data_IF_337832249516
#
_entry.id   IF_337832249516
#
_cell.length_a   1.000
_cell.length_b   1.000
_cell.length_c   1.000
_cell.angle_alpha   90.00
_cell.angle_beta   90.00
_cell.angle_gamma   90.00
#
_symmetry.space_group_name_H-M   'P 1'
#
loop_
_entity.id
_entity.type
_entity.pdbx_description
1 polymer ?
#
# COMPACT_ATOMS: atom_id res chain seq x y z
N UNK A 1 9.86 -40.09 -36.03
CA UNK A 1 8.89 -39.01 -36.81
C UNK A 1 7.15 -39.60 -36.65
N UNK A 2 6.58 -38.27 -36.82
CA UNK A 2 5.32 -38.42 -36.86
C UNK A 2 4.86 -37.62 -35.56
N UNK A 3 4.54 -36.05 -35.86
CA UNK A 3 3.98 -34.90 -35.69
C UNK A 3 2.53 -35.08 -35.39
N UNK A 4 1.88 -35.45 -34.35
CA UNK A 4 0.46 -34.94 -34.40
C UNK A 4 0.37 -33.82 -33.40
N UNK A 5 0.13 -32.91 -33.98
CA UNK A 5 -0.49 -31.46 -33.51
C UNK A 5 -1.22 -31.63 -33.26
N UNK A 6 -2.34 -32.27 -32.08
CA UNK A 6 -3.74 -31.35 -31.98
C UNK A 6 -3.95 -30.31 -31.17
N UNK A 7 -4.04 -29.41 -31.75
CA UNK A 7 -4.55 -27.97 -31.32
C UNK A 7 -6.12 -28.39 -30.77
N UNK A 8 -6.12 -28.31 -29.36
CA UNK A 8 -7.41 -28.07 -28.87
C UNK A 8 -7.08 -27.14 -27.50
N UNK A 9 -7.47 -26.16 -27.66
CA UNK A 9 -6.82 -25.47 -26.83
C UNK A 9 -7.53 -25.07 -25.32
N UNK A 10 -7.06 -25.23 -24.51
CA UNK A 10 -7.16 -24.87 -23.08
C UNK A 10 -5.86 -23.99 -22.28
N UNK A 11 -6.43 -22.74 -22.81
CA UNK A 11 -5.47 -21.65 -22.11
C UNK A 11 -5.65 -21.45 -20.62
N UNK A 12 -4.75 -22.72 -20.07
CA UNK A 12 -4.38 -22.52 -18.72
C UNK A 12 -3.36 -21.44 -18.39
N UNK A 13 -3.87 -20.11 -18.43
CA UNK A 13 -3.41 -18.69 -17.76
C UNK A 13 -2.97 -19.16 -16.22
N UNK A 14 -2.30 -19.71 -16.13
CA UNK A 14 -1.82 -19.56 -14.55
C UNK A 14 -1.13 -18.24 -14.27
N UNK A 15 -2.02 -17.22 -13.92
CA UNK A 15 -2.00 -16.26 -12.90
C UNK A 15 -2.92 -16.95 -12.08
N UNK A 16 -2.54 -17.03 -10.66
CA UNK A 16 -2.59 -16.85 -9.54
C UNK A 16 -1.79 -17.05 -8.24
N UNK A 17 -1.36 -16.69 -7.20
CA UNK A 17 -0.39 -16.42 -6.01
C UNK A 17 1.28 -16.50 -6.27
N UNK A 18 1.60 -15.52 -6.89
CA UNK A 18 2.44 -14.27 -6.30
C UNK A 18 1.96 -14.48 -5.02
N UNK A 19 1.50 -14.82 -3.99
CA UNK A 19 1.51 -14.38 -2.93
C UNK A 19 2.95 -14.00 -2.43
N UNK A 20 2.73 -12.32 -2.46
CA UNK A 20 3.78 -11.68 -1.44
C UNK A 20 3.49 -11.93 0.08
N UNK A 21 4.22 -12.61 0.31
CA UNK A 21 4.60 -12.31 1.61
C UNK A 21 5.56 -11.30 1.49
N UNK A 22 4.69 -10.05 1.48
CA UNK A 22 5.46 -8.96 1.81
C UNK A 22 6.22 -9.32 3.40
N UNK A 23 7.35 -8.68 3.45
CA UNK A 23 7.80 -9.18 5.30
C UNK A 23 6.87 -8.33 5.67
N UNK A 24 6.47 -9.04 6.69
CA UNK A 24 5.59 -8.88 7.75
C UNK A 24 5.47 -7.83 8.72
N UNK A 25 6.62 -7.51 9.45
CA UNK A 25 7.31 -6.41 9.30
C UNK A 25 7.33 -5.53 8.86
N UNK A 26 6.72 -4.83 7.55
CA UNK A 26 6.49 -3.59 6.67
C UNK A 26 4.96 -3.73 6.79
N UNK A 27 4.23 -4.85 6.81
CA UNK A 27 2.80 -4.00 7.39
C UNK A 27 2.21 -4.17 8.70
N UNK A 28 2.88 -4.56 9.87
CA UNK A 28 3.34 -4.25 11.13
C UNK A 28 3.13 -3.06 11.51
N UNK A 29 4.10 -2.18 10.38
CA UNK A 29 5.12 -0.66 10.39
C UNK A 29 3.64 -0.08 10.23
N UNK A 30 3.50 0.08 8.61
CA UNK A 30 1.84 0.78 8.43
C UNK A 30 1.03 0.64 9.31
N UNK A 31 0.56 -0.47 9.58
CA UNK A 31 -0.66 -0.60 10.90
C UNK A 31 -0.66 0.14 11.78
N UNK A 32 0.65 -0.04 12.64
CA UNK A 32 0.85 0.65 13.59
C UNK A 32 0.64 2.29 13.16
N UNK A 33 1.15 3.05 12.37
CA UNK A 33 1.41 4.39 11.94
C UNK A 33 -0.22 4.73 11.50
N UNK A 34 -0.75 3.81 10.45
CA UNK A 34 -1.86 4.18 9.82
C UNK A 34 -3.31 3.98 11.02
N UNK A 35 -3.22 3.00 12.60
CA UNK A 35 -4.22 3.51 13.27
C UNK A 35 -4.22 4.25 14.32
N UNK A 36 -3.11 5.50 14.11
CA UNK A 36 -3.12 6.07 15.11
C UNK A 36 -4.36 7.69 14.83
N UNK A 37 -4.83 7.55 13.21
CA UNK A 37 -5.97 8.38 13.00
C UNK A 37 -6.87 7.93 12.12
N UNK A 38 -6.78 6.61 11.61
CA UNK A 38 -7.66 5.99 10.81
C UNK A 38 -8.10 4.81 11.57
N UNK A 39 -9.23 4.36 11.28
CA UNK A 39 -9.98 3.10 11.75
C UNK A 39 -9.32 1.98 11.25
N UNK A 40 -9.32 0.76 12.29
CA UNK A 40 -8.50 -1.13 11.79
C UNK A 40 -8.92 -1.03 10.13
N UNK A 41 -10.28 -1.12 10.09
CA UNK A 41 -10.83 -1.92 9.21
C UNK A 41 -10.23 -0.93 7.25
N UNK A 42 -9.94 0.62 7.48
CA UNK A 42 -9.78 1.25 6.73
C UNK A 42 -8.06 0.86 6.68
N UNK A 43 -7.15 0.95 7.75
CA UNK A 43 -5.60 0.68 7.29
C UNK A 43 -5.73 -0.55 6.76
N UNK A 44 -6.35 -1.88 7.71
CA UNK A 44 -6.55 -2.84 6.86
C UNK A 44 -6.73 -3.12 5.32
N UNK A 45 -7.91 -2.42 4.85
CA UNK A 45 -8.04 -2.39 3.28
C UNK A 45 -6.77 -1.51 2.89
N UNK A 46 -6.07 -0.40 3.05
CA UNK A 46 -5.47 0.45 2.64
C UNK A 46 -4.24 -0.79 2.08
N UNK A 47 -3.59 -1.10 3.66
CA UNK A 47 -2.58 -2.03 3.63
C UNK A 47 -2.84 -3.26 2.65
N UNK A 48 -3.80 -3.70 2.14
CA UNK A 48 -3.78 -4.79 1.08
C UNK A 48 -4.22 -4.03 -0.29
N UNK A 49 -4.21 -2.91 -0.24
CA UNK A 49 -4.00 -2.08 -1.74
C UNK A 49 -3.41 -1.40 -2.06
N UNK A 50 -2.18 -0.92 -1.02
CA UNK A 50 -0.72 -0.05 -1.09
C UNK A 50 0.30 -1.11 -2.14
N UNK A 51 0.65 -0.24 -2.62
CA UNK A 51 1.71 -1.24 -3.66
C UNK A 51 3.34 -1.47 -2.91
N UNK A 52 3.70 -2.05 -2.58
CA UNK A 52 5.16 -2.43 -1.87
C UNK A 52 5.80 -1.63 -1.80
N UNK A 53 6.14 -0.84 -2.87
CA UNK A 53 7.42 0.04 -3.57
C UNK A 53 7.02 1.72 -2.92
N UNK A 54 6.12 1.61 -2.61
CA UNK A 54 5.32 2.73 -2.18
C UNK A 54 5.22 2.64 -0.43
N UNK A 55 5.19 1.26 -0.12
CA UNK A 55 4.68 1.69 0.86
C UNK A 55 5.81 1.86 2.57
N UNK A 56 6.85 1.81 2.42
CA UNK A 56 7.59 2.50 3.20
C UNK A 56 7.60 4.06 2.95
N UNK A 57 7.57 4.61 1.56
CA UNK A 57 6.96 6.10 1.49
C UNK A 57 5.99 6.69 2.32
N UNK A 58 4.86 5.80 2.05
CA UNK A 58 3.46 5.92 3.05
C UNK A 58 3.59 6.04 4.33
N UNK A 59 4.67 4.59 5.28
CA UNK A 59 4.35 5.21 6.49
C UNK A 59 5.49 6.33 7.07
N UNK A 60 6.80 6.52 6.48
CA UNK A 60 6.81 7.93 6.13
C UNK A 60 5.82 9.08 6.23
N UNK A 61 5.71 9.29 5.21
CA UNK A 61 4.21 9.82 4.91
C UNK A 61 3.39 10.06 6.19
N UNK A 62 2.82 9.04 5.91
CA UNK A 62 1.61 8.89 7.45
C UNK A 62 2.71 9.19 8.71
N UNK A 63 3.60 9.03 9.23
CA UNK A 63 4.35 9.53 10.72
C UNK A 63 3.92 10.71 10.64
N UNK A 64 4.49 11.59 9.55
CA UNK A 64 4.69 12.70 9.30
C UNK A 64 3.00 13.33 9.40
N UNK A 65 2.14 13.07 8.84
CA UNK A 65 0.94 13.53 8.55
C UNK A 65 0.02 13.11 10.56
N UNK A 66 0.40 12.44 10.88
CA UNK A 66 -0.28 12.25 12.63
C UNK A 66 0.58 12.78 13.23
N UNK A 67 1.72 13.09 13.12
CA UNK A 67 2.45 14.54 14.07
C UNK A 67 2.10 15.57 14.17
N UNK A 68 1.67 16.06 12.64
CA UNK A 68 1.13 17.16 12.35
C UNK A 68 -0.38 17.19 12.85
N UNK A 69 -1.05 16.57 13.20
CA UNK A 69 -2.74 15.80 13.41
C UNK A 69 -2.84 16.17 15.13
N UNK A 70 -1.54 15.69 15.60
CA UNK A 70 -1.58 16.07 17.13
C UNK A 70 -1.87 17.37 17.38
N UNK A 71 -3.01 17.70 18.89
CA UNK A 71 -3.26 18.53 19.69
C UNK A 71 -1.61 19.70 19.77
N UNK A 72 -1.75 20.67 19.26
CA UNK A 72 -0.42 21.53 19.06
C UNK A 72 0.33 21.23 17.95
N UNK A 73 0.07 20.20 17.41
CA UNK A 73 1.03 19.81 15.81
C UNK A 73 1.10 21.22 15.16
N UNK A 74 1.60 21.43 14.43
CA UNK A 74 2.21 22.17 13.15
C UNK A 74 1.82 21.63 12.29
N UNK A 75 0.89 22.45 11.58
CA UNK A 75 0.40 21.85 10.03
C UNK A 75 1.37 21.27 9.03
N UNK A 76 0.95 19.97 8.52
CA UNK A 76 1.50 19.37 7.70
C UNK A 76 2.20 20.26 6.86
N UNK A 77 3.31 21.05 6.53
CA UNK A 77 3.98 21.54 5.58
C UNK A 77 4.54 20.48 4.19
N UNK A 78 4.07 20.44 3.19
CA UNK A 78 3.92 19.45 1.63
C UNK A 78 5.67 20.14 1.76
N UNK A 79 5.67 21.47 1.78
CA UNK A 79 7.36 21.72 1.82
C UNK A 79 8.44 20.98 2.81
N UNK A 80 7.90 20.20 3.88
CA UNK A 80 8.98 19.36 4.53
C UNK A 80 8.76 18.11 3.84
N UNK A 81 7.41 17.34 3.24
CA UNK A 81 7.98 16.22 2.72
C UNK A 81 8.79 15.77 1.74
N UNK A 82 9.61 14.81 0.81
CA UNK A 82 10.41 14.52 0.04
C UNK A 82 9.39 13.98 -1.31
N UNK A 83 9.54 13.99 -2.86
CA UNK A 83 8.95 13.93 -3.57
C UNK A 83 8.89 12.74 -3.56
N UNK A 84 9.28 11.73 -2.20
CA UNK A 84 8.71 10.07 -2.82
C UNK A 84 7.75 10.40 -1.36
N UNK A 85 7.79 10.61 0.15
CA UNK A 85 6.66 10.35 1.08
C UNK A 85 5.46 11.04 0.37
N UNK A 86 5.68 12.28 -1.10
CA UNK A 86 4.14 12.91 -1.20
C UNK A 86 3.66 11.62 -2.48
N UNK A 87 4.43 10.87 -3.15
CA UNK A 87 4.29 10.05 -4.11
C UNK A 87 3.18 8.74 -3.10
N UNK A 88 4.11 8.31 -1.99
CA UNK A 88 3.34 7.65 -0.74
C UNK A 88 2.07 7.74 -0.26
N UNK A 89 1.80 9.23 -0.06
CA UNK A 89 1.02 9.54 0.92
C UNK A 89 -0.10 9.45 -0.36
N UNK A 90 0.15 10.42 -1.51
CA UNK A 90 -0.97 9.69 -2.38
C UNK A 90 -1.78 8.23 -2.89
N UNK A 91 -0.70 7.85 -3.16
CA UNK A 91 -0.57 5.78 -2.79
C UNK A 91 -1.88 5.53 -1.61
N UNK A 92 -1.56 6.43 0.01
CA UNK A 92 -2.57 5.61 0.50
C UNK A 92 -3.50 6.55 0.23
N UNK A 93 -3.84 8.08 -0.19
CA UNK A 93 -5.26 8.77 -0.55
C UNK A 93 -6.12 7.76 -1.65
N UNK A 94 -5.37 6.98 -2.51
CA UNK A 94 -6.08 6.36 -3.55
C UNK A 94 -6.25 4.99 -3.39
N UNK A 95 -5.90 4.46 -2.28
CA UNK A 95 -6.19 3.35 -1.61
C UNK A 95 -7.12 3.16 -0.62
N UNK A 96 -7.09 4.63 -0.09
CA UNK A 96 -8.66 4.96 0.82
C UNK A 96 -9.76 5.08 0.10
N UNK A 97 -10.10 5.77 -0.94
CA UNK A 97 -11.03 6.01 -1.68
C UNK A 97 -11.36 4.54 -2.06
N UNK A 98 -10.32 3.27 -2.03
CA UNK A 98 -11.07 2.43 -2.77
C UNK A 98 -11.35 1.62 -1.69
N UNK A 99 -11.52 2.01 -0.53
CA UNK A 99 -11.53 1.56 1.02
C UNK A 99 -13.04 1.85 1.89
N UNK A 100 -13.61 2.92 0.99
CA UNK A 100 -14.54 3.82 1.44
C UNK A 100 -15.87 3.00 1.23
#
# INVERSE_FOLDING_TARGET
>A
MRFVFRILGVTSVTILAAGLALPAQAQDAFMQVCLQTTPQKMCECISSKLPADKRQAAIEGLRKSNAAMRPGGNLLDPANLSQEQMQGLDAVVIAQANCT
#
